data_IF_892655711550
#
_entry.id   IF_892655711550
#
_cell.length_a   1.000
_cell.length_b   1.000
_cell.length_c   1.000
_cell.angle_alpha   90.00
_cell.angle_beta   90.00
_cell.angle_gamma   90.00
#
_symmetry.space_group_name_H-M   'P 1'
#
loop_
_entity.id
_entity.type
_entity.pdbx_description
1 polymer ?
#
# COMPACT_ATOMS: atom_id res chain seq x y z
N UNK A 1 10.51 -4.73 -4.99
CA UNK A 1 8.79 -4.67 -4.68
C UNK A 1 8.16 -4.40 -3.41
N UNK A 2 7.35 -3.22 -3.09
CA UNK A 2 7.05 -2.67 -2.11
C UNK A 2 6.04 -3.64 -1.65
N UNK A 3 5.24 -3.89 -0.19
CA UNK A 3 4.32 -4.86 -0.38
C UNK A 3 4.02 -4.54 1.12
N UNK A 4 2.23 -3.88 1.22
CA UNK A 4 1.38 -3.74 2.07
C UNK A 4 0.61 -4.43 2.34
N UNK A 5 0.61 -4.72 3.66
CA UNK A 5 0.19 -6.46 4.13
C UNK A 5 -1.15 -6.09 5.22
N UNK A 6 -1.98 -6.94 5.70
CA UNK A 6 -2.75 -6.25 6.68
C UNK A 6 -3.57 -7.64 7.73
N UNK A 7 -3.06 -7.85 8.80
CA UNK A 7 -3.92 -8.67 9.61
C UNK A 7 -4.31 -8.46 10.75
N UNK A 8 -4.99 -9.64 11.61
CA UNK A 8 -5.30 -8.91 12.86
C UNK A 8 -4.17 -8.66 13.61
N UNK A 9 -3.36 -9.45 14.48
CA UNK A 9 -2.14 -9.46 15.30
C UNK A 9 -1.14 -9.59 14.91
N UNK A 10 0.05 -9.49 15.28
CA UNK A 10 1.55 -9.89 15.22
C UNK A 10 1.68 -11.54 14.96
N UNK A 11 1.11 -11.99 15.80
CA UNK A 11 0.81 -13.32 16.19
C UNK A 11 0.59 -14.50 15.15
N UNK A 12 -0.79 -13.51 14.62
CA UNK A 12 -1.25 -14.42 13.30
C UNK A 12 -0.73 -13.80 11.95
N UNK A 13 0.20 -13.33 11.78
CA UNK A 13 0.59 -13.10 10.52
C UNK A 13 1.11 -14.08 9.81
N UNK A 14 0.35 -14.52 8.69
CA UNK A 14 0.56 -15.55 7.54
C UNK A 14 1.99 -15.23 6.56
N UNK A 15 2.51 -15.95 6.75
CA UNK A 15 3.79 -15.87 5.93
C UNK A 15 4.76 -15.16 6.14
N UNK A 16 5.07 -14.90 7.72
CA UNK A 16 6.14 -14.12 8.07
C UNK A 16 7.01 -15.02 7.79
N UNK A 17 7.45 -15.98 7.77
CA UNK A 17 8.73 -16.71 7.69
C UNK A 17 8.96 -16.38 6.43
N UNK A 18 8.48 -16.56 5.65
CA UNK A 18 8.34 -16.56 3.89
C UNK A 18 8.97 -15.25 3.27
N UNK A 19 8.41 -14.31 3.78
CA UNK A 19 8.51 -12.70 3.67
C UNK A 19 9.61 -12.91 4.02
N UNK A 20 10.06 -12.68 5.07
CA UNK A 20 11.59 -12.59 6.03
C UNK A 20 12.66 -13.38 4.89
N UNK A 21 12.50 -14.19 4.65
CA UNK A 21 13.47 -14.85 3.68
C UNK A 21 13.48 -13.97 2.47
N UNK A 22 12.47 -13.68 1.86
CA UNK A 22 12.33 -13.08 0.67
C UNK A 22 12.91 -11.58 0.50
N UNK A 23 12.72 -11.17 2.07
CA UNK A 23 13.46 -9.76 2.30
C UNK A 23 14.98 -9.70 2.17
N UNK A 24 15.20 -11.05 2.82
CA UNK A 24 17.08 -11.32 2.95
C UNK A 24 17.50 -11.51 1.82
N UNK A 25 17.03 -12.64 0.57
CA UNK A 25 16.89 -12.50 -0.82
C UNK A 25 16.64 -11.43 -1.70
N UNK A 26 16.50 -10.48 -1.09
CA UNK A 26 15.85 -8.97 -1.92
C UNK A 26 15.07 -8.66 -3.21
N UNK A 27 14.34 -9.97 -2.81
CA UNK A 27 13.01 -10.04 -4.08
C UNK A 27 11.80 -9.48 -3.46
N UNK A 28 11.66 -8.87 -2.35
CA UNK A 28 10.62 -8.19 -1.63
C UNK A 28 11.75 -7.05 -0.72
N UNK A 29 11.62 -5.96 -1.33
CA UNK A 29 12.06 -4.15 -1.14
C UNK A 29 12.18 -4.42 0.43
N UNK A 30 10.93 -4.25 0.88
CA UNK A 30 10.03 -3.94 1.83
C UNK A 30 8.87 -4.30 2.41
N UNK A 31 8.52 -5.25 3.73
CA UNK A 31 6.93 -4.93 3.99
C UNK A 31 6.24 -4.08 4.90
N UNK A 32 5.48 -3.54 4.79
CA UNK A 32 4.55 -3.16 5.43
C UNK A 32 3.60 -3.65 6.19
N UNK A 33 3.44 -3.88 7.48
CA UNK A 33 2.42 -4.81 7.93
C UNK A 33 1.31 -4.04 9.06
N UNK A 34 -0.11 -3.83 8.57
CA UNK A 34 -1.03 -3.30 9.50
C UNK A 34 -1.69 -3.89 10.59
N UNK A 35 -1.69 -3.88 11.61
CA UNK A 35 -2.66 -4.62 12.22
C UNK A 35 -3.59 -4.22 13.11
N UNK A 36 -4.92 -4.54 12.66
CA UNK A 36 -6.28 -4.21 13.10
C UNK A 36 -6.81 -4.30 13.99
N UNK A 37 -6.16 -5.57 15.43
CA UNK A 37 -6.84 -5.55 16.63
C UNK A 37 -5.11 -6.30 17.84
N UNK A 38 -4.40 -5.32 17.19
CA UNK A 38 -2.98 -5.76 18.00
C UNK A 38 -3.05 -4.89 19.57
N UNK A 39 -3.04 -5.61 20.63
CA UNK A 39 -3.08 -4.94 22.38
C UNK A 39 -2.20 -4.04 22.13
N UNK A 40 -3.06 -3.15 22.77
CA UNK A 40 -2.04 -1.42 23.45
C UNK A 40 -1.75 -0.62 22.34
N UNK A 41 -2.46 -1.39 20.88
CA UNK A 41 -1.72 0.14 19.51
C UNK A 41 -3.18 0.00 19.03
N UNK A 42 -3.27 1.25 18.59
CA UNK A 42 -4.24 1.64 17.37
C UNK A 42 -4.72 0.85 16.41
N UNK A 43 -5.75 0.98 15.85
CA UNK A 43 -6.60 -0.03 14.94
C UNK A 43 -5.69 0.50 13.36
N UNK A 44 -4.90 -0.23 12.82
CA UNK A 44 -4.67 -0.07 11.34
C UNK A 44 -4.45 -1.29 9.80
N UNK A 45 -4.87 -0.06 9.32
CA UNK A 45 -5.04 -0.74 7.83
C UNK A 45 -3.99 -0.70 6.92
N UNK A 46 -3.95 -1.43 5.43
CA UNK A 46 -3.17 -1.09 4.57
C UNK A 46 -3.27 -0.06 3.98
N UNK A 47 -4.55 0.84 3.71
CA UNK A 47 -4.31 2.48 3.20
C UNK A 47 -3.76 3.60 4.19
N UNK A 48 -3.90 2.93 5.35
CA UNK A 48 -3.32 3.81 6.76
C UNK A 48 -1.63 4.03 6.67
N UNK A 49 -0.87 2.91 5.93
CA UNK A 49 0.05 2.62 6.05
C UNK A 49 0.70 3.28 4.96
N UNK A 50 -0.11 3.24 3.42
CA UNK A 50 0.35 4.07 2.19
C UNK A 50 0.13 5.15 2.28
N UNK A 51 -0.92 6.07 3.12
CA UNK A 51 -0.76 7.28 3.35
C UNK A 51 -0.01 7.75 3.83
N UNK A 52 0.14 7.03 5.19
CA UNK A 52 1.73 7.47 6.20
C UNK A 52 3.15 7.67 5.20
N UNK A 53 3.20 7.03 3.79
CA UNK A 53 3.76 7.00 3.11
C UNK A 53 3.79 7.23 1.80
N UNK A 54 2.38 8.18 1.92
CA UNK A 54 2.40 8.74 0.45
C UNK A 54 3.52 9.45 -0.39
N UNK A 55 4.32 10.12 -0.19
CA UNK A 55 5.02 10.45 -0.69
C UNK A 55 6.28 9.91 -1.22
N UNK A 56 6.60 8.71 -1.08
CA UNK A 56 7.07 7.81 -1.70
C UNK A 56 6.67 7.14 -2.79
N UNK A 57 5.15 6.91 -2.50
CA UNK A 57 4.00 5.76 -3.19
C UNK A 57 3.97 6.89 -4.49
N UNK A 58 3.76 8.11 -4.45
CA UNK A 58 3.76 9.09 -5.60
C UNK A 58 4.94 8.82 -6.25
N UNK A 59 6.20 9.21 -5.61
CA UNK A 59 7.19 9.12 -6.46
C UNK A 59 7.81 8.10 -7.93
N UNK A 60 7.00 6.99 -6.84
CA UNK A 60 7.04 5.48 -7.46
C UNK A 60 5.97 5.11 -8.59
N UNK A 61 4.81 5.95 -8.54
CA UNK A 61 3.79 6.08 -9.57
C UNK A 61 3.79 6.96 -10.63
N UNK A 62 4.28 8.47 -10.22
CA UNK A 62 4.27 9.32 -11.38
C UNK A 62 5.84 9.56 -11.91
N UNK A 63 6.69 9.35 -11.23
CA UNK A 63 8.26 9.65 -11.86
C UNK A 63 9.03 8.51 -12.23
N UNK A 64 8.79 6.66 -11.69
CA UNK A 64 9.48 5.56 -11.46
C UNK A 64 8.53 4.41 -12.25
N UNK A 65 7.76 4.45 -12.85
CA UNK A 65 6.87 4.01 -13.96
C UNK A 65 6.14 2.56 -13.04
N UNK A 66 6.18 2.70 -11.47
CA UNK A 66 5.76 1.75 -11.09
C UNK A 66 4.04 1.23 -11.44
N UNK A 67 4.14 -0.60 -11.08
CA UNK A 67 3.23 -1.24 -11.11
C UNK A 67 2.13 -1.35 -9.65
N UNK A 68 0.85 -1.40 -10.01
CA UNK A 68 0.19 -1.62 -8.69
C UNK A 68 -0.83 -2.45 -8.14
N UNK A 69 -0.41 -3.92 -7.77
CA UNK A 69 -1.37 -4.70 -7.43
C UNK A 69 -1.66 -4.64 -6.05
N UNK A 70 -3.68 -4.96 -6.84
CA UNK A 70 -4.15 -4.75 -5.06
C UNK A 70 -4.88 -5.93 -5.03
N UNK A 71 -4.71 -6.65 -3.63
CA UNK A 71 -5.35 -8.26 -4.09
C UNK A 71 -6.18 -8.01 -2.44
N UNK A 72 -7.16 -8.83 -2.37
CA UNK A 72 -8.00 -9.69 -1.30
C UNK A 72 -9.80 -8.26 -1.42
N UNK A 73 -10.30 -8.47 -0.35
CA UNK A 73 -11.79 -8.00 -0.42
C UNK A 73 -12.10 -7.13 -1.28
N UNK A 74 -13.05 -6.31 -1.62
CA UNK A 74 -13.78 -5.34 -2.94
C UNK A 74 -13.36 -4.42 -2.06
N UNK A 75 -14.10 -4.49 -0.79
CA UNK A 75 -14.22 -3.05 0.30
C UNK A 75 -12.86 -2.60 0.63
N UNK A 76 -12.03 -3.61 0.61
CA UNK A 76 -10.34 -3.03 1.16
C UNK A 76 -9.59 -2.44 -0.10
N UNK A 77 -9.95 -3.22 -1.59
CA UNK A 77 -9.66 -2.69 -2.79
C UNK A 77 -10.16 -1.32 -2.81
N UNK A 78 -11.22 -1.16 -2.87
CA UNK A 78 -11.97 0.43 -3.05
C UNK A 78 -11.56 1.57 -2.01
N UNK A 79 -10.94 1.27 -1.17
CA UNK A 79 -10.45 2.22 0.23
C UNK A 79 -8.78 2.52 -0.51
N UNK A 80 -8.57 0.86 -1.16
CA UNK A 80 -6.77 1.16 -1.37
C UNK A 80 -6.55 2.34 -2.43
N UNK A 81 -7.45 2.39 -3.80
CA UNK A 81 -7.84 3.02 -4.32
C UNK A 81 -7.97 4.40 -4.18
N UNK A 82 -9.28 4.27 -3.54
CA UNK A 82 -9.33 6.34 -2.90
C UNK A 82 -8.17 6.85 -2.59
N UNK A 83 -7.82 5.38 -1.47
CA UNK A 83 -5.81 6.43 -1.08
C UNK A 83 -5.18 6.73 -1.59
N UNK A 84 -5.14 5.81 -2.68
CA UNK A 84 -4.00 5.81 -3.72
C UNK A 84 -4.22 7.00 -4.61
N UNK A 85 -5.70 7.47 -5.22
CA UNK A 85 -5.95 8.58 -5.61
C UNK A 85 -5.80 10.31 -4.99
N UNK A 86 -5.79 10.20 -3.68
CA UNK A 86 -5.43 11.08 -2.89
C UNK A 86 -3.99 11.35 -2.60
N UNK A 87 -3.44 10.26 -2.64
CA UNK A 87 -1.82 10.32 -2.50
C UNK A 87 -1.55 11.08 -3.66
N UNK A 88 -1.84 10.71 -5.13
CA UNK A 88 -1.18 11.31 -5.77
C UNK A 88 -1.65 12.90 -6.02
N UNK A 89 -2.99 12.73 -5.71
CA UNK A 89 -3.28 14.49 -5.67
C UNK A 89 -2.77 15.52 -5.02
N UNK A 90 -2.25 14.78 -3.24
CA UNK A 90 -1.30 15.63 -2.30
C UNK A 90 -0.18 15.65 -3.06
N UNK A 91 0.54 14.92 -3.88
CA UNK A 91 2.01 14.67 -3.84
C UNK A 91 2.45 15.04 -5.09
N UNK A 92 1.33 14.67 -6.04
CA UNK A 92 1.44 15.52 -7.33
C UNK A 92 0.77 16.65 -7.92
N UNK A 93 0.20 17.79 -7.01
CA UNK A 93 -0.38 18.95 -6.66
C UNK A 93 -1.31 19.11 -7.87
N UNK A 94 -1.58 17.59 -8.13
CA UNK A 94 -2.99 18.02 -9.61
C UNK A 94 -4.39 17.77 -8.26
N UNK A 95 -5.38 18.45 -9.60
CA UNK A 95 -6.68 18.00 -9.18
C UNK A 95 -7.27 16.17 -9.14
N UNK A 96 -8.60 16.20 -8.46
CA UNK A 96 -8.83 15.20 -8.65
C UNK A 96 -9.16 14.28 -9.44
N UNK A 97 -9.74 14.67 -10.61
CA UNK A 97 -9.78 14.42 -12.11
C UNK A 97 -8.87 13.80 -12.85
N UNK A 98 -7.60 14.96 -12.64
CA UNK A 98 -6.30 14.33 -13.35
C UNK A 98 -5.86 13.39 -12.43
N UNK A 99 -5.79 13.00 -10.77
CA UNK A 99 -5.74 12.26 -10.20
C UNK A 99 -5.94 10.56 -10.50
N UNK A 100 -7.14 10.96 -10.52
CA UNK A 100 -8.18 9.63 -11.13
C UNK A 100 -7.56 9.17 -12.53
N UNK A 101 -7.18 9.89 -13.05
CA UNK A 101 -6.94 9.79 -14.65
C UNK A 101 -5.11 8.82 -14.72
N UNK A 102 -4.65 9.71 -13.83
CA UNK A 102 -3.27 8.95 -13.46
C UNK A 102 -3.32 7.78 -12.75
N UNK A 103 -4.14 7.59 -12.33
CA UNK A 103 -4.62 5.97 -11.58
C UNK A 103 -5.33 5.26 -12.26
N UNK A 104 -6.61 5.40 -13.33
CA UNK A 104 -6.61 4.34 -14.11
C UNK A 104 -6.10 4.09 -15.23
N UNK A 105 -5.03 4.97 -15.92
CA UNK A 105 -3.95 5.11 -16.44
C UNK A 105 -2.64 3.87 -16.02
N UNK A 106 -2.70 3.47 -14.55
CA UNK A 106 -1.93 2.73 -13.78
C UNK A 106 -2.21 0.66 -14.17
N UNK A 107 -1.42 0.40 -15.25
CA UNK A 107 -1.45 -0.42 -16.47
C UNK A 107 -1.55 -1.96 -14.95
N UNK A 108 -3.37 -1.99 -14.79
CA UNK A 108 -3.42 -3.82 -14.56
C UNK A 108 -3.35 -4.36 -15.77
#
# INVERSE_FOLDING_TARGET
IYMYYGCREKTSQPFRNELDTMMQHKVITKTFVAFSRETAKPKEYVQDLLWKDGARVSTQILNEGAYVYICGKTAMATQVEETIIRIIRQYGEMNHDEAEMVFRNLKV
#
